data_IF_578888189448
#
_entry.id   IF_578888189448
#
_cell.length_a   1.000
_cell.length_b   1.000
_cell.length_c   1.000
_cell.angle_alpha   90.00
_cell.angle_beta   90.00
_cell.angle_gamma   90.00
#
_symmetry.space_group_name_H-M   'P 1'
#
loop_
_entity.id
_entity.type
_entity.pdbx_description
1 polymer ?
#
# COMPACT_ATOMS: atom_id res chain seq x y z
N UNK A 1 0.87 -9.32 -42.14
CA UNK A 1 0.46 -7.72 -41.03
C UNK A 1 -1.05 -7.70 -40.86
N UNK A 2 -1.92 -7.87 -40.05
CA UNK A 2 -2.81 -6.69 -39.58
C UNK A 2 -2.11 -6.94 -37.91
N UNK A 3 -2.12 -5.18 -37.57
CA UNK A 3 -2.00 -4.65 -36.28
C UNK A 3 -3.01 -4.22 -35.79
N UNK A 4 -3.53 -4.87 -34.64
CA UNK A 4 -4.47 -3.88 -33.94
C UNK A 4 -6.31 -4.57 -33.68
N UNK A 5 -5.90 -5.21 -32.51
CA UNK A 5 -6.66 -5.63 -31.49
C UNK A 5 -6.45 -5.71 -29.93
N UNK A 6 -5.34 -5.40 -29.42
CA UNK A 6 -4.98 -5.29 -27.91
C UNK A 6 -4.88 -3.97 -27.35
N UNK A 7 -5.76 -3.16 -27.95
CA UNK A 7 -5.42 -1.44 -27.04
C UNK A 7 -7.26 -1.29 -26.48
N UNK A 8 -7.83 -2.74 -26.23
CA UNK A 8 -9.08 -2.12 -25.88
C UNK A 8 -9.25 -2.99 -24.36
N UNK A 9 -8.33 -2.94 -23.14
CA UNK A 9 -8.57 -3.73 -22.22
C UNK A 9 -7.13 -2.82 -21.12
N UNK A 10 -7.12 -1.74 -21.87
CA UNK A 10 -6.39 -0.74 -20.54
C UNK A 10 -6.96 0.00 -19.55
N UNK A 11 -8.20 -0.15 -18.79
CA UNK A 11 -8.74 0.20 -17.92
C UNK A 11 -9.32 -0.36 -16.85
N UNK A 12 -9.01 -1.62 -16.54
CA UNK A 12 -8.87 -2.83 -15.68
C UNK A 12 -7.06 -3.15 -15.13
N UNK A 13 -6.29 -1.91 -15.30
CA UNK A 13 -4.92 -2.38 -15.44
C UNK A 13 -3.96 -1.35 -15.07
N UNK A 14 -4.02 -1.28 -13.77
CA UNK A 14 -3.06 -0.62 -12.63
C UNK A 14 -2.89 -0.95 -11.87
N UNK A 15 -3.14 -2.38 -11.18
CA UNK A 15 -1.98 -2.97 -10.23
C UNK A 15 -0.75 -3.90 -10.96
N UNK A 16 -0.95 -4.41 -12.36
CA UNK A 16 0.10 -5.26 -12.61
C UNK A 16 1.66 -4.64 -13.02
N UNK A 17 1.69 -3.01 -13.85
CA UNK A 17 2.78 -2.42 -13.83
C UNK A 17 3.68 -2.39 -12.61
N UNK A 18 3.83 -2.38 -11.67
CA UNK A 18 4.67 -1.68 -10.51
C UNK A 18 5.78 -3.34 -10.33
N UNK A 19 4.47 -4.26 -9.55
CA UNK A 19 4.84 -5.32 -9.48
C UNK A 19 5.68 -5.96 -10.64
N UNK A 20 5.50 -5.77 -11.68
CA UNK A 20 6.61 -6.23 -12.61
C UNK A 20 8.10 -5.89 -12.67
N UNK A 21 7.67 -4.35 -12.30
CA UNK A 21 9.41 -3.49 -13.08
C UNK A 21 9.99 -3.77 -11.45
N UNK A 22 9.66 -3.83 -10.17
CA UNK A 22 10.57 -3.74 -8.78
C UNK A 22 11.11 -5.43 -9.11
N UNK A 23 10.28 -6.75 -9.38
CA UNK A 23 10.69 -7.94 -8.83
C UNK A 23 11.21 -8.44 -10.27
N UNK A 24 11.46 -7.54 -11.56
CA UNK A 24 11.97 -8.67 -12.16
C UNK A 24 13.84 -8.18 -12.41
N UNK A 25 13.65 -6.69 -12.17
CA UNK A 25 15.67 -6.50 -12.17
C UNK A 25 16.18 -6.85 -10.84
N UNK A 26 15.53 -7.26 -9.58
CA UNK A 26 15.76 -7.63 -8.32
C UNK A 26 16.31 -9.11 -8.50
N UNK A 27 15.46 -9.69 -8.72
CA UNK A 27 15.60 -10.90 -8.72
C UNK A 27 16.59 -11.82 -9.45
N UNK A 28 16.98 -10.97 -10.98
CA UNK A 28 18.22 -10.98 -11.64
C UNK A 28 19.47 -10.56 -11.06
N UNK A 29 19.64 -10.02 -10.31
CA UNK A 29 21.15 -9.00 -10.08
C UNK A 29 21.77 -10.46 -8.43
N UNK A 30 20.74 -10.81 -7.78
CA UNK A 30 20.91 -11.81 -6.74
C UNK A 30 21.60 -13.31 -7.48
N UNK A 31 21.24 -13.63 -8.60
CA UNK A 31 21.53 -14.86 -9.01
C UNK A 31 23.28 -14.94 -9.65
N UNK A 32 23.88 -13.69 -9.42
CA UNK A 32 24.89 -13.68 -10.16
C UNK A 32 26.18 -14.09 -9.35
N UNK A 33 26.19 -14.35 -7.93
CA UNK A 33 27.57 -14.52 -7.17
C UNK A 33 27.83 -16.09 -6.45
N UNK A 34 28.61 -17.03 -6.65
CA UNK A 34 28.74 -18.07 -6.53
C UNK A 34 29.57 -18.09 -5.35
N UNK A 35 29.92 -19.38 -4.49
CA UNK A 35 30.37 -20.75 -4.94
C UNK A 35 29.95 -21.95 -3.78
N UNK A 36 30.22 -23.26 -4.11
CA UNK A 36 29.08 -24.60 -3.76
C UNK A 36 29.23 -24.84 -2.45
N UNK A 37 29.91 -23.91 -1.39
CA UNK A 37 29.67 -24.44 -0.15
C UNK A 37 28.81 -23.75 0.60
N UNK A 38 28.30 -22.52 0.06
CA UNK A 38 27.90 -21.32 0.18
C UNK A 38 26.01 -21.63 -0.36
N UNK A 39 25.86 -23.16 -0.79
CA UNK A 39 24.57 -23.08 -1.42
C UNK A 39 23.40 -23.21 -1.01
N UNK A 40 23.06 -23.78 0.39
CA UNK A 40 22.67 -23.83 1.27
C UNK A 40 21.98 -22.95 2.10
N UNK A 41 23.00 -22.11 2.13
CA UNK A 41 23.35 -20.66 3.35
C UNK A 41 22.52 -19.33 2.34
N UNK A 42 23.06 -19.84 0.98
CA UNK A 42 22.48 -18.60 -0.09
C UNK A 42 20.97 -19.24 -0.71
N UNK A 43 20.52 -20.32 -0.59
CA UNK A 43 19.42 -20.71 -1.23
C UNK A 43 18.33 -19.97 0.22
N UNK A 44 19.01 -20.49 1.09
CA UNK A 44 18.20 -19.84 2.44
C UNK A 44 18.35 -18.43 2.40
N UNK A 45 19.19 -17.43 1.67
CA UNK A 45 19.40 -16.27 1.93
C UNK A 45 18.16 -15.34 0.32
N UNK A 46 18.30 -16.53 -0.54
CA UNK A 46 17.70 -15.82 -1.73
C UNK A 46 15.94 -16.14 -1.28
N UNK A 47 15.95 -17.48 -0.44
CA UNK A 47 14.60 -17.23 0.06
C UNK A 47 13.94 -16.19 0.75
N UNK A 48 14.60 -15.90 1.52
CA UNK A 48 14.19 -15.07 2.49
C UNK A 48 14.16 -13.07 1.70
N UNK A 49 15.05 -13.72 0.70
CA UNK A 49 15.21 -11.85 0.13
C UNK A 49 13.70 -12.04 -0.82
N UNK A 50 13.65 -13.03 -1.59
CA UNK A 50 12.32 -13.39 -2.13
C UNK A 50 11.23 -12.82 -1.44
N UNK A 51 10.60 -13.55 0.08
CA UNK A 51 10.08 -13.24 0.59
C UNK A 51 9.74 -12.14 1.05
N UNK A 52 10.77 -11.23 1.60
CA UNK A 52 10.97 -9.91 2.09
C UNK A 52 10.17 -9.08 0.56
N UNK A 53 10.75 -8.93 -0.66
CA UNK A 53 10.34 -8.43 -1.66
C UNK A 53 8.90 -8.68 -1.59
N UNK A 54 8.62 -10.15 -2.29
CA UNK A 54 7.58 -10.55 -2.23
C UNK A 54 6.22 -9.94 -0.93
N UNK A 55 6.73 -9.76 0.46
CA UNK A 55 5.36 -8.88 1.49
C UNK A 55 6.02 -7.56 1.36
N UNK A 56 7.00 -6.56 1.48
CA UNK A 56 7.17 -5.30 1.18
C UNK A 56 6.33 -4.56 0.07
N UNK A 57 6.40 -5.83 -1.27
CA UNK A 57 5.98 -5.00 -2.63
C UNK A 57 4.25 -5.02 -2.42
N UNK A 58 3.63 -6.38 -1.69
CA UNK A 58 2.08 -6.67 -1.61
C UNK A 58 2.03 -5.24 -0.66
N UNK A 59 2.62 -5.22 0.14
CA UNK A 59 2.23 -3.62 1.44
C UNK A 59 2.17 -2.56 0.67
N UNK A 60 3.42 -2.39 -0.33
CA UNK A 60 3.25 -1.19 -1.01
C UNK A 60 1.68 -1.01 -2.22
N UNK A 61 2.23 -2.56 -3.06
CA UNK A 61 0.44 -2.54 -3.40
C UNK A 61 -1.06 -2.04 -2.65
N UNK A 62 -0.96 -2.74 -1.29
CA UNK A 62 -2.24 -2.59 -0.57
C UNK A 62 -2.46 -0.92 -0.04
N UNK A 63 -0.65 -0.83 0.39
CA UNK A 63 -0.87 0.81 0.43
C UNK A 63 -1.66 1.72 -0.33
N UNK A 64 -1.17 1.59 -1.81
CA UNK A 64 -1.83 2.64 -3.14
C UNK A 64 -2.80 2.33 -3.21
N UNK A 65 -3.44 1.20 -3.36
CA UNK A 65 -5.42 0.34 -3.46
C UNK A 65 -6.03 1.27 -2.21
N UNK A 66 -5.65 1.12 -1.34
CA UNK A 66 -6.15 1.58 -0.03
C UNK A 66 -6.71 3.44 -0.08
N UNK A 67 -5.24 4.08 -0.42
CA UNK A 67 -5.36 5.60 -0.14
C UNK A 67 -6.15 5.58 -2.10
N UNK A 68 -6.11 5.12 -2.67
CA UNK A 68 -6.61 5.40 -3.87
C UNK A 68 -7.96 5.58 -3.64
N UNK A 69 -8.36 4.03 -3.14
CA UNK A 69 -10.17 4.07 -2.97
C UNK A 69 -10.68 4.64 -1.74
N UNK A 70 -9.84 4.88 -1.13
CA UNK A 70 -9.82 6.02 0.37
C UNK A 70 -10.85 7.15 -0.42
N UNK A 71 -9.70 7.89 -1.12
CA UNK A 71 -10.04 9.15 -2.02
C UNK A 71 -11.00 9.39 -3.05
N UNK A 72 -11.49 8.05 -3.83
CA UNK A 72 -12.26 7.96 -4.29
C UNK A 72 -13.60 7.71 -3.98
N UNK A 73 -13.63 7.23 -2.25
CA UNK A 73 -14.69 7.23 -1.55
C UNK A 73 -14.98 8.50 -0.98
N UNK A 74 -13.83 9.56 -0.47
CA UNK A 74 -14.61 11.06 -0.23
C UNK A 74 -14.70 11.65 -0.88
N UNK A 75 -14.46 11.66 -2.77
CA UNK A 75 -14.69 12.75 -3.24
C UNK A 75 -16.37 12.37 -3.86
N UNK A 76 -17.00 10.61 -3.75
CA UNK A 76 -17.89 10.58 -3.25
C UNK A 76 -19.12 10.78 -2.61
N UNK A 77 -18.36 11.09 -1.62
CA UNK A 77 -19.38 11.11 -0.30
C UNK A 77 -19.90 12.51 -0.65
N UNK A 78 -21.10 13.16 -0.72
CA UNK A 78 -21.41 14.72 -0.40
C UNK A 78 -20.96 15.34 0.64
N UNK A 79 -20.75 16.67 0.31
CA UNK A 79 -19.99 17.45 1.32
C UNK A 79 -21.14 18.15 2.36
N UNK A 80 -22.45 17.55 2.12
CA UNK A 80 -23.67 18.03 3.11
C UNK A 80 -24.47 16.07 3.64
N UNK A 81 -23.90 14.93 2.87
CA UNK A 81 -24.76 13.68 3.18
C UNK A 81 -23.80 12.94 3.94
N UNK A 82 -24.51 11.90 4.27
CA UNK A 82 -23.49 10.63 5.03
C UNK A 82 -23.23 9.86 4.13
N UNK A 83 -21.99 9.11 4.14
CA UNK A 83 -21.67 7.95 3.41
C UNK A 83 -23.21 7.06 3.42
N UNK A 84 -23.27 5.92 2.19
CA UNK A 84 -24.32 5.16 1.99
C UNK A 84 -23.76 3.67 2.94
N UNK A 85 -24.10 2.85 3.28
CA UNK A 85 -23.54 1.99 4.07
C UNK A 85 -22.45 0.71 3.21
N UNK A 86 -22.56 1.21 1.69
CA UNK A 86 -21.68 0.60 0.52
C UNK A 86 -20.22 1.49 0.73
N UNK A 87 -20.40 2.90 0.94
CA UNK A 87 -19.20 3.13 1.08
C UNK A 87 -18.51 2.88 2.27
N UNK A 88 -19.28 2.33 3.44
CA UNK A 88 -18.54 2.31 4.61
C UNK A 88 -18.04 0.90 4.65
N UNK A 89 -18.42 -0.01 4.08
CA UNK A 89 -18.17 -1.10 4.03
C UNK A 89 -17.13 -1.67 3.01
N UNK A 90 -16.88 -0.23 1.72
CA UNK A 90 -16.18 -0.36 0.63
C UNK A 90 -14.84 0.21 1.59
N UNK A 91 -14.65 1.23 2.46
CA UNK A 91 -13.67 1.79 2.86
C UNK A 91 -13.16 0.64 4.20
N UNK A 92 -13.96 0.11 4.85
CA UNK A 92 -13.68 -1.06 6.06
C UNK A 92 -12.62 -2.22 4.87
N UNK A 93 -12.95 -2.55 3.90
CA UNK A 93 -12.48 -3.89 3.31
C UNK A 93 -10.97 -2.92 2.71
N UNK A 94 -11.17 -1.91 2.46
CA UNK A 94 -9.65 -1.38 2.22
C UNK A 94 -8.94 -1.25 3.06
N UNK A 95 -8.96 -0.85 4.56
CA UNK A 95 -8.17 -1.07 5.53
C UNK A 95 -8.19 -2.18 6.19
N UNK A 96 -8.71 -3.11 6.10
CA UNK A 96 -8.56 -4.61 6.52
C UNK A 96 -7.40 -5.03 5.88
N UNK A 97 -7.41 -5.23 4.14
CA UNK A 97 -6.81 -5.72 3.60
C UNK A 97 -4.81 -4.83 3.17
N UNK A 98 -5.10 -3.80 3.91
CA UNK A 98 -4.08 -3.27 4.11
C UNK A 98 -3.17 -3.46 5.43
N UNK A 99 -4.13 -3.57 6.51
CA UNK A 99 -3.34 -4.58 7.76
C UNK A 99 -3.11 -5.64 7.66
N UNK A 100 -3.98 -6.41 6.91
CA UNK A 100 -3.43 -7.91 6.40
C UNK A 100 -1.69 -7.56 6.15
N UNK A 101 -1.71 -7.04 5.05
CA UNK A 101 -0.20 -6.83 4.61
C UNK A 101 0.87 -6.32 5.10
N UNK A 102 0.69 -5.72 5.94
CA UNK A 102 1.35 -4.62 7.32
C UNK A 102 1.33 -5.57 8.12
N UNK A 103 1.00 -6.66 8.48
CA UNK A 103 1.05 -7.63 9.74
C UNK A 103 2.02 -8.74 8.84
N UNK A 104 1.89 -8.79 7.47
CA UNK A 104 2.61 -9.99 6.76
C UNK A 104 4.37 -9.22 6.25
N UNK A 105 4.16 -7.92 6.40
CA UNK A 105 5.49 -7.28 6.40
C UNK A 105 5.94 -6.61 7.21
N UNK A 106 5.80 -6.72 8.69
CA UNK A 106 6.17 -6.00 9.65
C UNK A 106 7.59 -6.75 10.20
N UNK A 107 7.91 -8.31 9.76
CA UNK A 107 9.03 -8.68 10.35
C UNK A 107 10.34 -8.60 9.19
N UNK A 108 9.92 -7.81 8.12
CA UNK A 108 10.85 -7.06 7.47
C UNK A 108 11.30 -5.65 7.55
N UNK A 109 10.66 -5.06 8.27
CA UNK A 109 10.98 -3.30 8.40
C UNK A 109 11.19 -2.98 9.48
N UNK A 110 12.35 -2.38 10.04
CA UNK A 110 12.90 -1.68 10.75
C UNK A 110 11.72 -1.47 12.13
N UNK A 111 12.05 -1.09 13.45
CA UNK A 111 10.95 -0.57 14.39
C UNK A 111 10.41 0.72 14.31
N UNK A 112 11.50 1.52 13.51
CA UNK A 112 10.81 2.95 12.98
C UNK A 112 10.28 2.86 12.03
N UNK A 113 10.28 2.31 10.52
CA UNK A 113 10.03 2.21 9.63
C UNK A 113 8.14 1.06 9.90
N UNK A 114 8.26 0.28 10.66
CA UNK A 114 6.90 -0.17 11.52
C UNK A 114 6.09 1.31 11.95
N UNK A 115 6.42 1.80 12.62
CA UNK A 115 6.17 2.61 13.76
C UNK A 115 5.64 4.20 12.60
N UNK A 116 5.71 4.45 11.70
CA UNK A 116 6.14 5.27 10.40
C UNK A 116 4.55 4.59 9.77
N UNK A 117 4.54 3.27 9.51
CA UNK A 117 3.53 2.34 8.47
C UNK A 117 2.50 2.52 9.48
N UNK A 118 2.63 2.02 10.97
CA UNK A 118 1.23 2.17 11.55
C UNK A 118 0.70 3.38 12.35
N UNK A 119 1.59 4.77 12.08
CA UNK A 119 1.09 6.34 12.12
C UNK A 119 0.29 6.64 11.20
N UNK A 120 0.52 6.17 9.48
CA UNK A 120 -0.37 6.21 8.44
C UNK A 120 -1.37 5.39 8.88
N UNK A 121 -1.52 3.60 9.26
CA UNK A 121 -2.85 3.32 9.54
C UNK A 121 -3.79 3.72 10.81
N UNK A 122 -2.99 4.36 11.38
CA UNK A 122 -3.81 5.22 12.18
C UNK A 122 -4.73 6.52 11.62
N UNK A 123 -3.73 7.49 10.82
CA UNK A 123 -4.47 7.98 9.82
C UNK A 123 -5.73 7.54 8.80
N UNK A 124 -5.79 6.09 8.64
CA UNK A 124 -6.46 5.72 7.48
C UNK A 124 -8.10 5.28 8.67
N UNK A 125 -7.80 4.86 9.56
CA UNK A 125 -8.76 4.80 10.72
C UNK A 125 -9.24 5.92 11.24
N UNK A 126 -9.03 7.23 11.12
CA UNK A 126 -9.42 8.26 11.42
C UNK A 126 -9.91 8.87 9.72
N UNK A 127 -9.92 8.72 8.81
CA UNK A 127 -10.89 9.05 8.15
C UNK A 127 -11.81 8.30 7.34
N UNK A 128 -11.95 7.13 8.11
CA UNK A 128 -12.73 6.28 7.64
C UNK A 128 -13.90 6.13 9.14
N UNK A 129 -13.50 6.59 10.12
CA UNK A 129 -13.98 6.90 11.63
C UNK A 129 -14.83 8.34 11.08
N UNK A 130 -14.32 9.33 9.87
CA UNK A 130 -14.62 10.27 9.20
C UNK A 130 -15.88 10.05 8.47
N UNK A 131 -15.59 8.87 7.49
CA UNK A 131 -16.80 8.74 6.40
C UNK A 131 -18.22 8.63 7.13
N UNK A 132 -17.83 6.86 8.03
CA UNK A 132 -18.54 6.61 9.50
C UNK A 132 -19.45 7.67 9.73
N UNK A 133 -18.77 9.02 10.64
CA UNK A 133 -19.51 9.89 11.30
C UNK A 133 -20.22 10.88 10.61
N UNK A 134 -19.56 11.18 9.27
CA UNK A 134 -20.96 12.11 8.21
C UNK A 134 -22.16 10.95 8.13
N UNK A 135 -22.01 10.05 8.65
CA UNK A 135 -23.06 9.19 8.51
C UNK A 135 -24.14 9.28 9.35
N UNK A 136 -23.19 9.68 10.88
CA UNK A 136 -24.79 9.99 11.98
C UNK A 136 -24.70 11.11 12.48
N UNK A 137 -24.13 12.23 11.99
CA UNK A 137 -24.08 13.43 12.42
C UNK A 137 -25.03 14.81 11.14
N UNK A 138 -26.05 15.07 11.75
CA UNK A 138 -26.66 16.58 10.92
C UNK A 138 -25.23 17.66 10.88
N UNK A 139 -24.45 17.84 9.96
CA UNK A 139 -23.41 18.66 9.52
C UNK A 139 -23.98 20.65 9.29
N UNK A 140 -24.33 20.74 10.39
CA UNK A 140 -24.50 22.39 10.89
C UNK A 140 -22.95 22.73 11.49
N UNK A 141 -22.12 23.31 10.30
CA UNK A 141 -21.18 24.31 10.74
C UNK A 141 -19.89 23.35 10.72
N UNK A 142 -19.00 23.15 9.77
CA UNK A 142 -17.51 22.53 9.52
C UNK A 142 -16.97 22.23 8.17
N UNK A 143 -17.73 21.56 7.06
CA UNK A 143 -17.66 20.79 6.37
C UNK A 143 -16.47 20.80 5.29
N UNK A 144 -16.13 21.76 5.25
CA UNK A 144 -14.34 22.16 3.57
C UNK A 144 -13.38 21.89 4.62
N UNK A 145 -12.47 22.54 5.58
CA UNK A 145 -11.79 22.55 6.53
C UNK A 145 -11.50 21.22 6.92
N UNK A 146 -11.97 20.42 7.60
CA UNK A 146 -11.67 18.97 7.70
C UNK A 146 -11.63 18.37 6.97
N UNK A 147 -12.44 18.22 5.97
CA UNK A 147 -12.49 17.80 4.12
C UNK A 147 -11.24 17.62 4.06
N UNK A 148 -10.67 19.18 3.48
CA UNK A 148 -9.47 19.31 3.11
C UNK A 148 -8.44 19.07 3.91
N UNK A 149 -8.44 18.97 5.25
CA UNK A 149 -7.74 18.70 6.24
C UNK A 149 -7.23 17.10 6.25
N UNK A 150 -7.94 16.55 6.00
CA UNK A 150 -8.02 14.93 6.26
C UNK A 150 -7.69 14.18 4.77
N UNK A 151 -7.96 14.92 3.96
CA UNK A 151 -7.37 14.21 2.48
C UNK A 151 -6.23 14.48 2.42
N UNK A 152 -5.32 15.69 2.85
CA UNK A 152 -4.11 16.12 2.86
C UNK A 152 -3.22 15.12 3.70
N UNK A 153 -3.70 14.76 5.09
CA UNK A 153 -3.45 13.85 5.66
C UNK A 153 -3.07 12.58 5.23
N UNK A 154 -3.62 12.26 4.61
CA UNK A 154 -3.95 10.50 3.88
C UNK A 154 -2.90 10.88 2.71
N UNK A 155 -2.38 11.91 2.45
CA UNK A 155 -1.72 12.21 1.00
C UNK A 155 -0.48 12.23 1.36
N UNK A 156 -0.17 13.04 2.29
CA UNK A 156 1.23 13.47 2.29
C UNK A 156 2.04 12.23 3.81
N UNK A 157 1.26 11.25 4.59
CA UNK A 157 1.17 10.00 4.92
C UNK A 157 1.70 9.20 3.83
N UNK A 158 0.62 9.00 2.63
CA UNK A 158 0.78 7.99 1.80
C UNK A 158 2.27 7.74 1.34
N UNK A 159 3.30 9.44 1.19
CA UNK A 159 4.11 9.67 0.04
C UNK A 159 5.04 9.11 1.39
N UNK A 160 5.11 9.53 2.35
CA UNK A 160 6.14 8.87 3.31
C UNK A 160 6.56 7.62 3.40
N UNK A 161 5.41 7.09 3.63
CA UNK A 161 5.35 5.36 3.99
C UNK A 161 6.00 4.79 2.62
N UNK A 162 5.08 5.46 1.31
CA UNK A 162 5.33 4.82 -0.20
C UNK A 162 6.99 5.01 -0.16
N UNK A 163 7.47 6.46 0.15
CA UNK A 163 9.29 6.35 -0.02
C UNK A 163 9.90 5.09 1.14
N UNK A 164 9.61 5.15 2.03
CA UNK A 164 9.94 3.99 2.94
C UNK A 164 10.12 2.63 2.56
N UNK A 165 8.89 2.37 1.72
CA UNK A 165 8.80 1.15 1.15
C UNK A 165 9.64 0.59 0.20
N UNK A 166 9.12 1.76 -1.20
CA UNK A 166 10.44 1.92 -1.98
C UNK A 166 11.95 1.70 -2.00
N UNK A 167 12.57 2.04 -0.97
CA UNK A 167 13.61 2.29 -0.32
C UNK A 167 14.12 1.22 0.32
N UNK A 168 13.66 0.35 1.37
CA UNK A 168 13.42 -0.87 1.61
C UNK A 168 13.68 -1.98 0.49
N UNK A 169 12.27 -1.89 0.14
CA UNK A 169 12.30 -2.93 -1.14
C UNK A 169 13.70 -2.74 -1.87
N UNK A 170 14.31 -1.98 -2.11
CA UNK A 170 15.74 -1.74 -2.91
C UNK A 170 17.25 -2.17 -1.97
N UNK A 171 16.69 -1.89 -0.87
CA UNK A 171 17.78 -2.64 0.28
C UNK A 171 18.16 -3.99 0.37
N UNK A 172 19.61 -4.51 0.09
CA UNK A 172 20.05 -6.11 0.51
C UNK A 172 19.07 -6.49 1.76
N UNK A 173 18.97 -7.32 2.02
CA UNK A 173 18.98 -8.00 3.65
C UNK A 173 20.08 -8.15 4.44
N UNK A 174 20.90 -7.31 5.25
CA UNK A 174 21.84 -6.92 6.25
C UNK A 174 21.72 -8.50 6.91
N UNK A 175 22.72 -9.11 6.71
CA UNK A 175 22.40 -10.57 7.87
C UNK A 175 21.69 -10.58 8.86
N UNK A 176 20.42 -11.09 8.99
CA UNK A 176 19.94 -11.86 10.05
C UNK A 176 20.85 -12.15 10.57
N UNK A 177 21.73 -11.53 11.83
CA UNK A 177 22.77 -12.11 12.90
C UNK A 177 22.15 -13.09 14.10
#
# INVERSE_FOLDING_TARGET
>A
MPVSDTVLGVLAGGLFTLAGYISGGLINYYRTQTEVKAEDRRLRAELSMERKVEALTNLHAELEECQRGLVEILDRVPYDGFGENGEIEEADQLIEEFEIAMDEASIYLSEEQHETVLDFFETLGEVNSSISGWAFETVEMRGGDMYHERRMSLIDGYEEVKEILQDEIREPIEELD
#
